data_IF_039234502267
#
_entry.id   IF_039234502267
#
_cell.length_a   1.000
_cell.length_b   1.000
_cell.length_c   1.000
_cell.angle_alpha   90.00
_cell.angle_beta   90.00
_cell.angle_gamma   90.00
#
_symmetry.space_group_name_H-M   'P 1'
#
loop_
_entity.id
_entity.type
_entity.pdbx_description
1 polymer ?
#
# COMPACT_ATOMS: atom_id res chain seq x y z
N UNK A 1 9.04 -29.45 -1.31
CA UNK A 1 8.20 -28.79 -0.26
C UNK A 1 6.90 -28.48 -0.04
N UNK A 2 6.31 -28.82 0.55
CA UNK A 2 4.97 -28.05 1.13
C UNK A 2 5.01 -26.97 1.66
N UNK A 3 4.53 -25.42 1.91
CA UNK A 3 4.09 -24.43 2.24
C UNK A 3 2.82 -23.53 2.14
N UNK A 4 2.92 -22.75 3.23
CA UNK A 4 1.00 -21.79 3.25
C UNK A 4 1.81 -20.72 3.13
N UNK A 5 1.44 -20.08 2.29
CA UNK A 5 1.30 -18.42 2.81
C UNK A 5 -0.11 -17.57 2.73
N UNK A 6 -0.08 -16.42 3.66
CA UNK A 6 -1.68 -16.28 3.17
C UNK A 6 -1.05 -14.75 3.51
N UNK A 7 -2.32 -13.67 3.15
CA UNK A 7 -2.17 -12.40 2.99
C UNK A 7 -3.48 -12.19 2.98
N UNK A 8 -3.45 -10.91 3.73
CA UNK A 8 -5.19 -9.80 4.01
C UNK A 8 -4.87 -8.79 3.24
N UNK A 9 -5.88 -8.18 3.08
CA UNK A 9 -6.19 -7.27 2.47
C UNK A 9 -7.43 -6.37 2.82
N UNK A 10 -7.51 -4.80 2.97
CA UNK A 10 -8.81 -4.35 3.35
C UNK A 10 -9.95 -3.63 2.71
N UNK A 11 -10.55 -3.15 2.61
CA UNK A 11 -11.56 -1.89 2.03
C UNK A 11 -10.89 -0.65 2.10
N UNK A 12 -11.68 0.12 1.55
CA UNK A 12 -11.10 1.51 2.01
C UNK A 12 -11.83 2.22 2.86
N UNK A 13 -13.28 1.13 3.56
CA UNK A 13 -13.60 1.88 4.92
C UNK A 13 -13.16 1.26 5.85
N UNK A 14 -12.12 0.67 5.99
CA UNK A 14 -11.69 0.25 7.00
C UNK A 14 -10.62 1.14 7.64
N UNK A 15 -10.70 1.49 8.88
CA UNK A 15 -10.54 2.39 10.11
C UNK A 15 -8.82 2.99 9.73
N UNK A 16 -8.26 2.26 9.92
CA UNK A 16 -6.66 2.54 9.00
C UNK A 16 -6.49 3.45 7.99
N UNK A 17 -7.24 2.61 6.41
CA UNK A 17 -7.65 3.01 5.55
C UNK A 17 -8.23 4.27 5.11
N UNK A 18 -9.47 4.65 5.65
CA UNK A 18 -10.00 5.69 6.29
C UNK A 18 -9.21 7.00 6.36
N UNK A 19 -8.01 6.73 7.60
CA UNK A 19 -7.10 7.47 8.00
C UNK A 19 -5.88 8.02 7.17
N UNK A 20 -5.00 6.49 6.06
CA UNK A 20 -4.19 6.93 5.26
C UNK A 20 -4.93 7.47 3.76
N UNK A 21 -5.84 7.00 3.69
CA UNK A 21 -6.56 8.13 2.49
C UNK A 21 -6.86 9.75 2.69
N UNK A 22 -7.18 9.84 4.06
CA UNK A 22 -7.14 11.58 4.06
C UNK A 22 -6.03 11.93 4.32
N UNK A 23 -4.68 11.54 5.00
CA UNK A 23 -3.48 11.71 4.92
C UNK A 23 -2.82 11.87 3.81
N UNK A 24 -2.77 10.99 2.36
CA UNK A 24 -2.48 11.29 1.30
C UNK A 24 -3.11 12.15 -0.04
N UNK A 25 -4.48 12.45 0.90
CA UNK A 25 -5.30 13.31 -0.12
C UNK A 25 -5.14 14.73 0.36
N UNK A 26 -4.16 15.01 2.00
CA UNK A 26 -3.84 16.03 2.11
C UNK A 26 -2.55 16.74 1.24
N UNK A 27 -1.79 15.49 1.24
CA UNK A 27 -0.31 15.50 0.86
C UNK A 27 -0.51 15.64 -0.73
N UNK A 28 -1.78 15.54 -1.61
CA UNK A 28 -1.72 15.47 -2.91
C UNK A 28 -2.35 17.12 -3.31
N UNK A 29 -3.06 17.37 -1.66
CA UNK A 29 -3.74 18.79 -2.18
C UNK A 29 -2.53 19.69 -1.75
N UNK A 30 -1.88 19.43 -0.89
CA UNK A 30 -0.57 20.46 -0.57
C UNK A 30 0.91 20.41 -2.19
N UNK A 31 0.84 19.13 -2.25
CA UNK A 31 1.70 18.87 -3.72
C UNK A 31 1.63 19.68 -5.19
N UNK A 32 0.38 19.66 -5.22
CA UNK A 32 -0.27 20.55 -6.54
C UNK A 32 0.03 21.75 -6.30
N UNK A 33 -0.32 22.45 -5.20
CA UNK A 33 0.34 23.91 -5.03
C UNK A 33 1.82 24.61 -4.84
N UNK A 34 2.28 23.71 -3.84
CA UNK A 34 3.29 23.43 -3.50
C UNK A 34 4.38 22.24 -3.55
N UNK A 35 5.13 22.00 -4.72
CA UNK A 35 5.69 20.28 -5.20
C UNK A 35 6.64 20.71 -4.16
N UNK A 36 7.81 21.72 -3.61
CA UNK A 36 8.32 21.81 -2.64
C UNK A 36 8.52 21.51 -1.02
N UNK A 37 6.72 21.05 -0.93
CA UNK A 37 6.61 20.92 0.55
C UNK A 37 6.81 19.86 1.02
N UNK A 38 7.58 20.40 2.30
CA UNK A 38 8.06 19.11 3.19
C UNK A 38 6.03 18.62 4.06
N UNK A 39 6.47 17.58 3.86
CA UNK A 39 4.69 16.98 4.85
C UNK A 39 4.83 15.56 5.61
N UNK A 40 4.48 15.67 6.58
CA UNK A 40 4.69 14.10 7.65
C UNK A 40 3.42 14.44 8.27
N UNK A 41 1.99 14.09 7.68
CA UNK A 41 0.44 14.04 8.09
C UNK A 41 0.23 12.92 8.47
N UNK A 42 -0.14 12.77 9.79
CA UNK A 42 -0.75 11.34 10.46
C UNK A 42 -2.26 11.75 10.93
N UNK A 43 -2.96 10.61 10.69
CA UNK A 43 -4.72 10.61 10.97
C UNK A 43 -4.93 10.09 11.92
N UNK A 44 -5.84 10.14 12.98
CA UNK A 44 -6.82 9.42 13.61
C UNK A 44 -8.03 9.34 13.47
N UNK A 45 -8.35 7.99 13.36
CA UNK A 45 -10.20 8.07 13.03
C UNK A 45 -11.08 7.10 13.96
N UNK A 46 -11.95 7.37 14.83
CA UNK A 46 -12.48 6.75 16.08
C UNK A 46 -14.11 7.50 15.80
N UNK A 47 -14.56 6.99 16.57
CA UNK A 47 -16.47 7.16 16.65
C UNK A 47 -16.59 8.57 16.75
N UNK A 48 -17.18 9.12 15.59
CA UNK A 48 -17.52 10.49 15.49
C UNK A 48 -15.99 11.39 15.36
N UNK A 49 -15.25 11.04 15.57
CA UNK A 49 -14.07 12.47 15.14
C UNK A 49 -12.86 11.81 14.40
N UNK A 50 -12.14 12.75 13.93
CA UNK A 50 -11.14 12.39 13.14
C UNK A 50 -10.32 13.93 13.67
N UNK A 51 -8.58 13.39 13.61
CA UNK A 51 -8.01 14.25 14.15
C UNK A 51 -7.08 13.60 13.39
N UNK A 52 -6.30 15.45 12.66
CA UNK A 52 -5.62 15.44 11.67
C UNK A 52 -4.07 16.15 12.41
N UNK A 53 -2.65 15.44 12.67
CA UNK A 53 -1.84 16.21 13.26
C UNK A 53 -0.55 16.17 11.96
N UNK A 54 0.42 16.45 12.78
CA UNK A 54 1.92 16.21 12.29
C UNK A 54 3.10 17.63 11.73
N UNK A 55 3.62 17.42 10.53
CA UNK A 55 4.65 18.70 10.75
C UNK A 55 4.17 18.85 9.31
N UNK A 56 3.89 20.05 8.89
CA UNK A 56 3.92 20.73 7.93
C UNK A 56 4.86 21.74 7.27
N UNK A 57 5.46 22.07 6.33
CA UNK A 57 6.18 22.97 5.84
C UNK A 57 5.99 23.59 3.97
N UNK A 58 5.01 24.39 4.09
CA UNK A 58 4.69 24.32 2.72
C UNK A 58 4.09 26.05 2.31
N UNK A 59 4.10 26.08 1.30
CA UNK A 59 3.33 27.85 1.02
C UNK A 59 2.11 27.54 0.61
N UNK A 60 2.05 26.46 0.47
CA UNK A 60 0.29 25.88 0.36
C UNK A 60 -0.71 25.90 1.77
N UNK A 61 -1.96 26.01 2.23
CA UNK A 61 -2.53 25.63 2.81
C UNK A 61 -4.01 25.49 2.41
N UNK A 62 -4.63 24.15 1.74
CA UNK A 62 -5.34 23.56 2.01
C UNK A 62 -6.59 23.84 3.18
N UNK A 63 -7.95 23.46 3.09
CA UNK A 63 -8.92 23.13 3.66
C UNK A 63 -8.83 21.84 4.40
N UNK A 64 -7.95 21.19 4.55
CA UNK A 64 -7.83 20.04 5.40
C UNK A 64 -8.87 19.80 6.18
N UNK A 65 -9.97 20.04 6.70
CA UNK A 65 -11.46 19.99 7.16
C UNK A 65 -12.22 19.51 5.76
N UNK A 66 -12.00 20.06 5.22
CA UNK A 66 -12.82 20.22 3.90
C UNK A 66 -12.45 18.97 3.17
N UNK A 67 -10.99 18.39 2.72
CA UNK A 67 -10.54 17.45 2.51
C UNK A 67 -10.98 16.04 3.10
N UNK A 68 -10.68 16.20 4.47
CA UNK A 68 -11.07 15.23 5.22
C UNK A 68 -12.54 14.74 5.06
N UNK A 69 -13.19 15.82 4.68
CA UNK A 69 -15.23 15.20 4.80
C UNK A 69 -15.12 14.73 3.51
N UNK A 70 -14.56 15.29 2.37
CA UNK A 70 -14.95 14.85 1.14
C UNK A 70 -14.13 13.28 0.74
N UNK A 71 -13.30 12.71 1.56
CA UNK A 71 -12.57 11.55 1.26
C UNK A 71 -13.26 10.90 2.05
N UNK A 72 -14.03 11.23 3.49
CA UNK A 72 -14.81 10.14 4.16
C UNK A 72 -16.27 9.53 3.33
N UNK A 73 -16.93 11.02 2.70
CA UNK A 73 -17.88 11.08 1.79
C UNK A 73 -18.24 10.06 0.73
N UNK A 74 -16.49 9.84 0.10
CA UNK A 74 -16.46 9.18 -1.19
C UNK A 74 -16.13 7.87 -0.35
N UNK A 75 -16.00 7.38 0.19
CA UNK A 75 -15.51 5.94 0.96
C UNK A 75 -16.57 5.54 0.67
N UNK A 76 -18.38 6.46 1.52
CA UNK A 76 -19.54 5.68 1.58
C UNK A 76 -20.04 6.26 2.94
N UNK A 77 -19.06 6.99 4.02
CA UNK A 77 -19.54 7.35 5.24
C UNK A 77 -20.36 8.76 4.93
N UNK A 78 -21.52 8.51 4.30
CA UNK A 78 -22.15 9.67 3.67
C UNK A 78 -23.22 9.85 4.17
N UNK A 79 -24.16 9.02 5.81
CA UNK A 79 -25.47 9.30 5.73
C UNK A 79 -25.41 9.16 7.69
N UNK A 80 -26.23 9.69 8.07
CA UNK A 80 -26.73 9.42 9.76
C UNK A 80 -26.85 8.14 9.85
N UNK A 81 -26.21 7.47 11.37
CA UNK A 81 -27.24 6.30 11.91
C UNK A 81 -25.49 5.55 11.93
N UNK A 82 -24.57 5.44 10.67
CA UNK A 82 -23.14 4.68 10.68
C UNK A 82 -22.57 4.78 12.10
N UNK A 83 -22.55 5.58 13.12
CA UNK A 83 -21.84 5.99 13.87
C UNK A 83 -20.54 6.57 13.80
N UNK A 84 -20.45 7.04 12.08
CA UNK A 84 -19.16 8.06 11.77
C UNK A 84 -19.67 7.89 10.36
N UNK A 85 -19.16 9.66 10.29
CA UNK A 85 -20.16 9.86 8.99
C UNK A 85 -19.76 11.55 8.92
N UNK A 86 -19.63 11.64 6.95
CA UNK A 86 -18.48 12.97 6.99
C UNK A 86 -19.36 14.25 7.00
N UNK A 87 -20.50 14.56 7.80
CA UNK A 87 -21.21 15.50 7.15
C UNK A 87 -21.35 15.92 8.97
N UNK A 88 -21.43 14.70 10.18
CA UNK A 88 -21.15 14.81 11.55
C UNK A 88 -20.18 14.61 12.62
N UNK A 89 -19.40 13.93 11.88
CA UNK A 89 -18.00 13.93 12.72
C UNK A 89 -17.19 14.93 12.92
N UNK A 90 -16.20 15.21 14.01
CA UNK A 90 -15.45 16.15 14.58
C UNK A 90 -14.23 15.92 13.85
N UNK A 91 -13.72 16.79 13.12
CA UNK A 91 -12.60 17.36 12.69
C UNK A 91 -11.59 17.99 13.34
N UNK A 92 -10.83 17.27 13.81
CA UNK A 92 -9.50 18.58 14.57
C UNK A 92 -8.34 18.86 13.56
N UNK A 93 -7.34 20.00 13.60
CA UNK A 93 -6.35 19.95 12.37
C UNK A 93 -5.59 20.55 13.52
N UNK A 94 -4.20 19.65 14.16
CA UNK A 94 -3.04 20.06 14.70
C UNK A 94 -2.02 20.09 14.02
N UNK A 95 -1.78 20.72 13.39
CA UNK A 95 -0.64 20.29 12.17
C UNK A 95 0.38 21.90 12.49
N UNK A 96 1.60 21.50 12.68
CA UNK A 96 2.47 22.56 12.90
C UNK A 96 3.81 22.49 11.73
N UNK A 97 4.38 23.84 11.88
CA UNK A 97 6.17 23.51 10.91
C UNK A 97 6.97 22.66 11.81
N UNK A 98 7.87 22.46 10.73
CA UNK A 98 8.69 21.07 11.07
C UNK A 98 9.65 22.18 12.02
N UNK A 99 10.33 21.30 12.53
CA UNK A 99 11.83 21.87 13.73
C UNK A 99 12.76 22.08 12.78
N UNK A 100 13.44 23.86 12.32
CA UNK A 100 14.22 23.54 11.80
C UNK A 100 15.68 22.83 11.79
N UNK A 101 16.17 22.14 12.99
CA UNK A 101 17.33 21.30 13.34
C UNK A 101 17.05 19.86 12.00
N UNK A 102 16.29 19.15 11.76
CA UNK A 102 15.73 18.69 10.79
C UNK A 102 15.75 19.21 9.20
N UNK A 103 15.56 20.21 9.14
CA UNK A 103 15.76 20.58 7.95
C UNK A 103 16.93 20.83 7.53
N UNK A 104 17.80 21.33 8.42
CA UNK A 104 19.54 22.30 8.04
C UNK A 104 19.77 20.30 7.74
N UNK A 105 19.64 19.28 8.38
CA UNK A 105 20.61 18.09 8.08
C UNK A 105 19.94 17.47 6.63
N UNK A 106 18.96 17.61 6.20
CA UNK A 106 18.57 17.30 4.52
C UNK A 106 18.31 18.14 3.56
N UNK A 107 18.55 19.87 3.82
CA UNK A 107 18.78 20.32 3.11
C UNK A 107 20.30 20.81 2.06
N UNK A 108 20.66 20.48 0.91
CA UNK A 108 21.76 20.73 0.62
C UNK A 108 22.03 21.47 -0.78
N UNK A 109 22.74 22.53 -1.18
CA UNK A 109 22.99 23.27 -2.14
C UNK A 109 22.58 23.04 -3.54
N UNK A 110 22.82 21.79 -4.16
CA UNK A 110 22.52 20.56 -5.12
C UNK A 110 20.79 20.04 -4.60
N UNK A 111 19.96 19.99 -5.12
CA UNK A 111 18.74 18.98 -5.02
C UNK A 111 19.13 17.86 -5.06
N UNK A 112 19.98 17.53 -5.95
CA UNK A 112 20.87 16.05 -6.32
C UNK A 112 21.12 15.42 -4.81
N UNK A 113 21.82 16.31 -4.19
CA UNK A 113 23.13 15.88 -2.94
C UNK A 113 21.52 16.04 -1.43
N UNK A 114 20.36 16.28 -2.08
CA UNK A 114 19.67 15.86 -0.53
C UNK A 114 19.70 15.01 0.21
N UNK A 115 20.66 14.89 1.11
CA UNK A 115 19.97 13.97 2.46
C UNK A 115 19.19 12.82 2.46
N UNK A 116 19.60 11.82 3.05
CA UNK A 116 17.79 10.78 3.56
C UNK A 116 17.28 11.76 4.70
N UNK A 117 15.97 12.20 4.72
CA UNK A 117 15.36 12.97 5.30
C UNK A 117 15.03 12.01 7.05
N UNK A 118 15.42 10.63 7.48
CA UNK A 118 15.84 9.45 8.40
C UNK A 118 16.72 8.75 7.83
N UNK A 119 16.94 7.71 9.04
CA UNK A 119 17.78 6.55 8.96
C UNK A 119 16.62 5.41 8.87
N UNK A 120 16.84 4.51 8.34
CA UNK A 120 16.15 3.18 7.44
C UNK A 120 16.10 2.38 6.85
N UNK A 121 15.30 1.08 6.63
CA UNK A 121 15.68 0.21 5.49
C UNK A 121 14.18 0.00 4.83
N UNK A 122 14.59 0.00 3.71
CA UNK A 122 13.37 -0.05 2.61
C UNK A 122 13.17 -1.69 1.74
N UNK A 123 12.51 -2.47 1.44
CA UNK A 123 12.59 -3.48 0.85
C UNK A 123 11.79 -3.28 -0.06
N UNK A 124 12.13 -3.89 -1.67
CA UNK A 124 11.48 -4.16 -2.51
C UNK A 124 11.61 -5.44 -2.84
N UNK A 125 10.15 -6.22 -3.54
CA UNK A 125 10.10 -7.51 -3.95
C UNK A 125 9.18 -7.86 -5.25
N UNK A 126 10.00 -8.73 -6.10
CA UNK A 126 9.06 -9.10 -7.16
C UNK A 126 9.15 -10.84 -7.12
N UNK A 127 7.97 -11.19 -7.70
CA UNK A 127 7.75 -12.48 -7.94
C UNK A 127 7.28 -12.94 -9.35
N UNK A 128 7.26 -13.60 -10.08
CA UNK A 128 6.71 -14.87 -11.33
C UNK A 128 5.12 -15.14 -10.90
N UNK A 129 4.70 -14.55 -10.23
CA UNK A 129 3.24 -15.60 -9.71
C UNK A 129 2.13 -14.29 -10.28
N UNK A 130 2.30 -13.07 -10.44
CA UNK A 130 1.69 -12.68 -11.19
C UNK A 130 1.82 -12.31 -12.21
N UNK A 131 0.59 -11.74 -13.35
CA UNK A 131 1.19 -10.60 -14.28
C UNK A 131 2.00 -9.11 -13.91
N UNK A 132 1.53 -8.81 -12.95
CA UNK A 132 2.45 -7.60 -12.25
C UNK A 132 3.80 -7.87 -11.37
N UNK A 133 3.89 -9.21 -11.31
CA UNK A 133 5.14 -9.73 -10.73
C UNK A 133 4.86 -9.51 -8.99
N UNK A 134 4.11 -9.31 -8.94
CA UNK A 134 3.18 -9.75 -7.48
C UNK A 134 3.31 -10.66 -6.71
N UNK A 135 3.27 -11.24 -5.51
CA UNK A 135 2.80 -12.55 -4.52
C UNK A 135 1.00 -12.61 -4.84
N UNK A 136 0.87 -13.78 -5.36
CA UNK A 136 -0.39 -14.14 -5.34
C UNK A 136 -1.44 -14.16 -4.38
N UNK A 137 -1.17 -14.51 -2.94
CA UNK A 137 -1.88 -14.29 -1.99
C UNK A 137 -2.35 -13.17 -1.86
N UNK A 138 -1.02 -11.48 -1.80
CA UNK A 138 -1.78 -10.38 -1.72
C UNK A 138 -2.84 -10.05 -3.19
N UNK A 139 -2.21 -10.45 -4.14
CA UNK A 139 -3.23 -9.71 -5.40
C UNK A 139 -4.39 -10.08 -4.88
N UNK A 140 -4.73 -11.69 -4.57
CA UNK A 140 -5.82 -11.76 -4.53
C UNK A 140 -6.51 -11.61 -3.62
N UNK A 141 -6.29 -11.13 -2.03
CA UNK A 141 -7.20 -10.23 -1.22
C UNK A 141 -7.23 -9.32 -1.36
N UNK A 142 -6.23 -8.72 -2.34
CA UNK A 142 -6.78 -7.14 -2.46
C UNK A 142 -7.82 -6.98 -3.65
N UNK A 143 -7.85 -8.17 -4.69
CA UNK A 143 -8.82 -8.26 -5.73
C UNK A 143 -10.44 -8.24 -5.22
N UNK A 144 -10.02 -9.33 -4.33
CA UNK A 144 -11.58 -9.56 -3.16
C UNK A 144 -12.12 -8.47 -2.16
N UNK A 145 -11.07 -7.25 -2.16
CA UNK A 145 -11.37 -6.36 -0.95
C UNK A 145 -11.86 -5.25 -2.41
N UNK A 146 -11.57 -5.22 -3.17
CA UNK A 146 -12.04 -4.13 -4.55
C UNK A 146 -13.30 -4.79 -4.87
N UNK A 147 -13.46 -5.83 -5.22
CA UNK A 147 -14.33 -6.16 -5.06
C UNK A 147 -15.99 -6.36 -4.43
N UNK A 148 -15.59 -6.43 -3.33
CA UNK A 148 -16.24 -6.09 -2.23
C UNK A 148 -16.79 -4.45 -2.27
N UNK A 149 -16.24 -3.94 -2.21
CA UNK A 149 -16.38 -2.35 -2.59
C UNK A 149 -17.40 -1.61 -3.66
N UNK A 150 -16.91 -2.60 -4.91
CA UNK A 150 -17.44 -2.32 -6.29
C UNK A 150 -18.64 -2.99 -6.38
N UNK A 151 -19.23 -4.03 -5.83
CA UNK A 151 -20.20 -4.43 -5.47
C UNK A 151 -21.25 -3.88 -4.87
N UNK A 152 -20.39 -3.03 -3.49
CA UNK A 152 -21.29 -1.91 -2.73
C UNK A 152 -21.69 -1.04 -3.58
N UNK A 153 -21.14 -0.18 -4.03
CA UNK A 153 -20.80 0.90 -4.65
C UNK A 153 -22.08 1.02 -5.82
N UNK A 154 -22.39 -0.17 -6.77
CA UNK A 154 -22.95 -0.09 -8.42
C UNK A 154 -24.10 -0.77 -7.88
N UNK A 155 -24.50 -0.92 -6.41
CA UNK A 155 -25.71 -1.64 -5.95
C UNK A 155 -25.77 -2.96 -6.38
N UNK A 156 -24.95 -3.87 -6.57
CA UNK A 156 -25.64 -5.32 -6.71
C UNK A 156 -25.83 -5.73 -5.09
N UNK A 157 -25.10 -5.23 -4.53
CA UNK A 157 -25.23 -5.69 -2.73
C UNK A 157 -25.36 -4.63 -2.23
N UNK A 158 -26.25 -3.44 -2.21
CA UNK A 158 -27.26 -2.37 -1.98
C UNK A 158 -26.92 -2.55 -0.07
N UNK A 159 -27.02 -3.59 0.34
CA UNK A 159 -26.84 -3.74 2.01
C UNK A 159 -25.61 -3.67 2.67
N UNK A 160 -24.41 -4.23 2.12
CA UNK A 160 -22.85 -3.61 2.27
C UNK A 160 -22.64 -2.17 2.80
N UNK A 161 -21.92 -2.17 3.51
CA UNK A 161 -21.54 -0.87 4.33
C UNK A 161 -19.89 -0.93 3.77
N UNK A 162 -19.04 0.36 4.03
CA UNK A 162 -17.60 0.57 3.64
C UNK A 162 -16.69 -0.48 4.40
N UNK A 163 -17.02 -0.45 5.77
CA UNK A 163 -15.86 -1.40 6.41
C UNK A 163 -15.40 -3.07 5.85
N UNK A 164 -14.44 -3.36 5.52
CA UNK A 164 -14.58 -4.68 5.27
C UNK A 164 -12.89 -5.30 4.89
N UNK A 165 -12.56 -6.89 4.98
CA UNK A 165 -11.53 -7.20 5.29
C UNK A 165 -11.59 -9.08 4.09
N UNK A 166 -10.61 -9.10 3.43
CA UNK A 166 -10.19 -10.02 2.84
C UNK A 166 -9.00 -10.91 3.48
N UNK A 167 -8.69 -12.46 3.46
CA UNK A 167 -7.62 -12.72 3.42
C UNK A 167 -7.50 -14.16 2.39
N UNK A 168 -6.15 -14.63 1.90
CA UNK A 168 -6.14 -15.39 1.47
C UNK A 168 -5.32 -16.49 1.63
N UNK A 169 -5.35 -17.56 1.61
CA UNK A 169 -4.29 -18.83 2.14
C UNK A 169 -3.84 -19.55 0.78
N UNK A 170 -2.52 -19.53 0.09
CA UNK A 170 -2.51 -20.51 -0.68
C UNK A 170 -1.15 -21.39 -0.59
N UNK A 171 -1.52 -22.61 -0.56
CA UNK A 171 -0.55 -23.58 -0.60
C UNK A 171 0.64 -23.66 -1.91
N UNK A 172 1.61 -24.18 -1.20
CA UNK A 172 2.41 -24.04 -2.31
C UNK A 172 3.46 -25.36 -2.38
N UNK A 173 3.68 -25.68 -3.49
CA UNK A 173 4.74 -26.89 -4.10
C UNK A 173 6.39 -26.58 -4.64
N UNK A 174 7.26 -26.87 -3.87
CA UNK A 174 8.72 -26.07 -5.04
C UNK A 174 8.71 -24.69 -4.68
N UNK A 175 8.06 -23.95 -4.17
CA UNK A 175 7.95 -22.40 -4.72
C UNK A 175 6.89 -22.29 -5.93
N UNK A 176 5.93 -23.13 -6.27
CA UNK A 176 5.01 -22.42 -7.14
C UNK A 176 3.50 -22.60 -6.09
N UNK A 177 3.03 -21.76 -6.18
CA UNK A 177 1.02 -21.88 -6.26
C UNK A 177 0.70 -22.93 -6.90
N UNK A 178 0.21 -23.76 -5.57
CA UNK A 178 -0.69 -24.94 -6.14
C UNK A 178 -2.17 -25.21 -5.75
N UNK A 179 -2.20 -24.56 -4.83
CA UNK A 179 -4.00 -24.61 -4.57
C UNK A 179 -4.38 -23.31 -3.61
N UNK A 180 -5.72 -22.69 -3.25
CA UNK A 180 -5.81 -21.77 -2.64
C UNK A 180 -6.65 -22.75 -1.14
N UNK A 181 -6.23 -22.37 -0.14
CA UNK A 181 -6.75 -24.06 0.61
C UNK A 181 -7.67 -22.98 1.50
N UNK A 182 -7.63 -21.37 1.95
CA UNK A 182 -8.64 -20.83 2.51
C UNK A 182 -8.88 -18.97 2.31
N UNK A 183 -10.22 -18.59 2.04
CA UNK A 183 -10.74 -17.70 2.11
C UNK A 183 -11.55 -17.03 3.16
N UNK A 184 -11.33 -16.04 3.07
CA UNK A 184 -11.76 -15.22 4.59
C UNK A 184 -12.33 -14.05 4.12
N UNK A 185 -13.80 -13.36 4.25
CA UNK A 185 -14.26 -11.87 3.96
C UNK A 185 -14.79 -12.04 5.16
N UNK A 186 -14.96 -10.66 5.77
CA UNK A 186 -15.37 -9.56 6.65
C UNK A 186 -15.86 -8.78 5.96
N UNK A 187 -17.66 -8.44 5.89
CA UNK A 187 -17.99 -7.86 5.41
C UNK A 187 -18.90 -6.73 6.67
N UNK A 188 -18.68 -5.66 6.02
CA UNK A 188 -19.89 -4.93 7.33
C UNK A 188 -21.18 -4.57 6.46
N UNK A 189 -22.39 -4.70 6.87
CA UNK A 189 -23.36 -5.04 6.43
C UNK A 189 -24.79 -4.01 7.16
N UNK A 190 -25.95 -3.74 6.90
CA UNK A 190 -27.00 -3.61 7.24
C UNK A 190 -27.91 -4.85 8.01
N UNK A 191 -28.36 -4.16 9.02
CA UNK A 191 -28.75 -4.75 10.23
C UNK A 191 -29.99 -6.56 9.90
N UNK A 192 -30.48 -5.70 8.48
CA UNK A 192 -31.45 -6.26 7.56
C UNK A 192 -31.26 -7.50 7.39
N UNK A 193 -30.21 -7.59 6.89
CA UNK A 193 -30.06 -8.93 5.75
C UNK A 193 -29.65 -10.46 6.82
N UNK A 194 -30.42 -11.23 6.33
CA UNK A 194 -30.35 -12.38 7.01
C UNK A 194 -28.42 -12.96 6.81
N UNK A 195 -27.92 -13.95 7.49
CA UNK A 195 -26.46 -14.28 7.53
C UNK A 195 -26.41 -15.15 6.18
N UNK A 196 -26.74 -15.82 6.03
CA UNK A 196 -27.22 -16.76 5.38
C UNK A 196 -27.19 -16.38 3.95
N UNK A 197 -28.02 -15.80 3.56
CA UNK A 197 -28.61 -15.12 2.50
C UNK A 197 -27.58 -13.68 1.82
N UNK A 198 -26.57 -13.32 2.86
CA UNK A 198 -25.17 -12.50 2.99
C UNK A 198 -24.18 -13.44 2.34
N UNK A 199 -23.90 -14.35 3.04
CA UNK A 199 -22.83 -15.50 2.86
C UNK A 199 -23.29 -15.99 1.36
N UNK A 200 -24.17 -16.49 0.51
CA UNK A 200 -24.70 -16.68 -0.58
C UNK A 200 -24.01 -15.74 -1.52
N UNK A 201 -24.64 -14.60 -1.03
CA UNK A 201 -24.38 -12.74 -2.03
C UNK A 201 -23.21 -12.74 -2.38
N UNK A 202 -22.09 -12.78 -1.25
CA UNK A 202 -20.77 -12.66 -1.37
C UNK A 202 -20.36 -13.99 -1.64
N UNK A 203 -20.41 -15.06 -1.42
CA UNK A 203 -19.65 -16.20 -2.11
C UNK A 203 -19.64 -16.09 -4.05
N UNK A 204 -20.92 -15.78 -4.14
CA UNK A 204 -21.45 -15.62 -5.93
C UNK A 204 -20.76 -14.56 -6.15
N UNK A 205 -21.18 -13.25 -5.63
CA UNK A 205 -21.05 -11.89 -6.36
C UNK A 205 -19.27 -11.49 -5.73
N UNK A 206 -18.56 -11.34 -5.15
CA UNK A 206 -17.28 -11.58 -4.55
C UNK A 206 -16.25 -12.45 -4.96
N UNK A 207 -16.23 -13.15 -4.63
CA UNK A 207 -15.40 -14.59 -4.38
C UNK A 207 -15.14 -15.31 -5.53
N UNK A 208 -16.45 -16.24 -6.20
CA UNK A 208 -16.51 -16.92 -7.21
C UNK A 208 -15.41 -16.26 -8.72
N UNK A 209 -16.08 -14.91 -8.92
CA UNK A 209 -15.83 -14.04 -9.71
C UNK A 209 -14.51 -13.51 -9.95
N UNK A 210 -13.79 -13.88 -8.68
CA UNK A 210 -12.13 -12.96 -8.33
C UNK A 210 -11.42 -14.20 -8.44
N UNK A 211 -11.49 -15.08 -7.95
CA UNK A 211 -10.50 -16.78 -7.92
C UNK A 211 -10.63 -17.21 -8.91
N UNK A 212 -9.30 -17.68 -9.47
CA UNK A 212 -9.13 -18.58 -10.78
C UNK A 212 -9.45 -19.96 -10.63
N UNK A 213 -10.56 -20.94 -11.35
CA UNK A 213 -10.87 -21.62 -11.02
C UNK A 213 -10.08 -23.03 -10.75
N UNK A 214 -8.67 -22.88 -11.73
CA UNK A 214 -7.55 -23.90 -11.50
C UNK A 214 -6.75 -24.22 -10.55
N UNK A 215 -6.68 -22.93 -9.25
CA UNK A 215 -6.73 -22.81 -7.63
C UNK A 215 -7.74 -23.37 -6.95
N UNK A 216 -8.50 -23.52 -7.45
CA UNK A 216 -9.90 -23.79 -6.42
C UNK A 216 -9.98 -25.49 -6.19
N UNK A 217 -10.45 -25.88 -5.08
CA UNK A 217 -10.97 -27.34 -5.28
C UNK A 217 -11.94 -27.64 -4.20
N UNK A 218 -12.20 -29.00 -4.53
CA UNK A 218 -13.52 -29.38 -3.15
C UNK A 218 -13.09 -29.06 -1.60
N UNK A 219 -12.04 -28.99 -1.49
CA UNK A 219 -11.16 -28.88 -0.34
C UNK A 219 -10.81 -27.39 -0.27
N UNK A 220 -11.30 -26.59 -0.49
CA UNK A 220 -11.00 -24.95 -0.22
C UNK A 220 -12.38 -24.61 0.60
N UNK A 221 -11.55 -23.98 1.66
CA UNK A 221 -12.56 -23.53 2.84
C UNK A 221 -12.78 -22.13 3.02
N UNK A 222 -14.23 -21.76 2.66
CA UNK A 222 -14.68 -20.53 2.72
C UNK A 222 -15.17 -20.27 4.59
N UNK A 223 -14.72 -18.60 4.96
CA UNK A 223 -15.15 -18.25 5.92
C UNK A 223 -15.65 -16.82 5.84
N UNK A 224 -17.08 -16.44 5.59
CA UNK A 224 -18.23 -15.49 5.62
C UNK A 224 -18.59 -15.02 6.41
N UNK A 225 -18.07 -13.73 7.47
CA UNK A 225 -18.28 -13.11 8.38
C UNK A 225 -19.16 -14.42 9.40
N UNK A 226 -17.33 -15.07 9.72
CA UNK A 226 -17.25 -16.67 10.46
C UNK A 226 -17.90 -15.92 12.08
N UNK A 227 -17.60 -14.90 12.60
CA UNK A 227 -18.40 -14.10 13.70
C UNK A 227 -19.95 -14.33 13.81
N UNK A 228 -20.67 -13.88 12.24
CA UNK A 228 -21.94 -13.86 12.12
C UNK A 228 -22.39 -12.30 12.25
N UNK A 229 -22.78 -11.71 12.78
CA UNK A 229 -23.29 -10.00 12.80
C UNK A 229 -21.87 -9.25 12.38
N UNK A 230 -21.64 -8.18 11.21
CA UNK A 230 -21.03 -7.03 11.82
C UNK A 230 -21.66 -6.12 10.78
N UNK A 231 -22.11 -5.61 11.60
CA UNK A 231 -23.07 -4.07 11.24
C UNK A 231 -22.64 -2.70 11.93
N UNK A 232 -21.66 -2.81 12.73
CA UNK A 232 -20.97 -2.02 13.70
C UNK A 232 -19.73 -2.36 13.02
N UNK A 233 -18.96 -0.87 12.33
CA UNK A 233 -18.08 -1.12 11.58
C UNK A 233 -17.36 0.14 11.33
N UNK A 234 -16.07 0.14 10.68
CA UNK A 234 -15.66 1.34 10.36
C UNK A 234 -15.03 1.73 11.79
N UNK A 235 -15.16 3.31 11.18
CA UNK A 235 -13.99 4.09 12.70
C UNK A 235 -14.97 3.92 13.92
N UNK A 236 -16.49 4.12 14.02
CA UNK A 236 -17.32 3.46 14.63
C UNK A 236 -17.46 2.56 15.79
N UNK A 237 -16.51 0.88 14.80
CA UNK A 237 -16.44 -0.10 15.64
C UNK A 237 -15.05 -0.13 16.03
N UNK A 238 -13.86 0.39 15.57
CA UNK A 238 -12.80 0.09 15.82
C UNK A 238 -11.96 1.61 15.31
N UNK A 239 -10.79 1.90 16.43
CA UNK A 239 -10.24 3.66 15.62
C UNK A 239 -9.07 3.11 14.40
N UNK A 240 -8.84 3.65 13.72
CA UNK A 240 -7.86 4.29 13.12
C UNK A 240 -6.63 4.78 13.40
N UNK A 241 -5.59 4.49 12.76
CA UNK A 241 -3.94 5.20 12.20
C UNK A 241 -3.33 5.27 11.03
N UNK A 242 -3.10 6.20 10.44
CA UNK A 242 -2.28 6.31 9.71
C UNK A 242 -0.98 4.87 9.80
N UNK A 243 -0.68 4.64 8.53
CA UNK A 243 0.81 3.30 8.59
C UNK A 243 0.62 2.21 9.16
N UNK A 244 -0.90 1.62 9.61
CA UNK A 244 -1.41 0.51 10.31
C UNK A 244 -1.36 -0.83 9.62
N UNK A 245 -1.35 -0.81 8.07
CA UNK A 245 -1.61 -1.39 7.28
C UNK A 245 -0.87 -1.80 6.35
N UNK A 246 0.69 -1.51 6.80
CA UNK A 246 2.29 -1.82 5.71
C UNK A 246 2.11 -2.91 5.15
N UNK A 247 1.88 -4.16 5.96
CA UNK A 247 1.84 -5.48 5.28
C UNK A 247 1.11 -5.19 4.07
N UNK A 248 -0.46 -4.92 4.06
CA UNK A 248 -1.51 -4.55 3.04
C UNK A 248 -1.26 -3.45 2.09
N UNK A 249 -0.09 -2.93 2.38
CA UNK A 249 0.05 -2.12 1.55
C UNK A 249 1.40 -2.47 0.27
N UNK A 250 1.92 -3.53 0.33
CA UNK A 250 3.23 -4.06 -0.01
C UNK A 250 2.57 -5.43 -0.13
N UNK A 251 3.51 -6.48 -0.06
CA UNK A 251 3.64 -7.80 -0.54
C UNK A 251 2.64 -9.06 0.28
N UNK A 252 1.85 -8.50 1.65
CA UNK A 252 1.25 -9.14 2.29
C UNK A 252 1.78 -10.56 2.96
N UNK A 253 3.17 -10.01 3.17
CA UNK A 253 4.10 -10.86 4.11
C UNK A 253 4.95 -12.18 3.34
N UNK A 254 5.19 -12.11 2.20
CA UNK A 254 5.56 -12.51 1.37
C UNK A 254 7.29 -12.07 1.48
N UNK A 255 7.47 -10.87 1.73
CA UNK A 255 8.56 -10.08 1.46
C UNK A 255 9.26 -9.39 3.22
N UNK A 256 10.32 -9.24 3.21
CA UNK A 256 10.45 -8.63 4.63
C UNK A 256 9.86 -6.80 4.88
N UNK A 257 9.74 -6.44 5.61
CA UNK A 257 9.49 -5.28 5.80
C UNK A 257 10.28 -4.27 6.56
N UNK A 258 10.46 -3.05 6.31
CA UNK A 258 11.29 -2.22 6.88
C UNK A 258 10.63 -1.35 8.72
N UNK A 259 9.50 -1.37 8.37
CA UNK A 259 8.75 -1.06 9.37
C UNK A 259 8.27 0.61 8.71
N UNK A 260 8.71 0.99 7.63
CA UNK A 260 7.86 2.87 7.23
C UNK A 260 7.07 2.61 6.86
N UNK A 261 5.80 3.64 7.51
CA UNK A 261 4.52 3.82 6.78
C UNK A 261 4.47 4.59 5.36
N UNK A 262 4.12 4.81 4.68
CA UNK A 262 3.55 5.76 3.26
C UNK A 262 3.09 6.87 3.72
N UNK A 263 1.70 6.46 3.98
CA UNK A 263 0.68 7.61 3.90
C UNK A 263 0.87 8.70 4.56
N UNK A 264 0.86 9.83 3.59
CA UNK A 264 1.06 11.28 4.76
C UNK A 264 2.41 11.89 4.63
N UNK A 265 3.40 11.29 4.10
CA UNK A 265 4.61 11.50 3.65
C UNK A 265 5.04 11.83 2.20
N UNK A 266 5.81 13.14 2.01
CA UNK A 266 6.47 13.46 1.20
C UNK A 266 7.36 13.05 0.47
N UNK A 267 7.99 12.62 -0.51
CA UNK A 267 8.76 12.21 -1.41
C UNK A 267 10.29 12.47 -0.68
N UNK A 268 10.60 13.25 0.09
CA UNK A 268 11.66 13.37 0.82
C UNK A 268 12.15 11.93 2.33
N UNK A 269 10.75 11.91 2.51
CA UNK A 269 10.80 10.46 3.32
C UNK A 269 11.44 9.01 2.20
N UNK A 270 12.75 9.14 2.74
CA UNK A 270 13.39 7.17 2.52
C UNK A 270 12.50 6.59 2.73
N UNK A 271 11.55 6.28 4.18
CA UNK A 271 10.51 5.10 4.00
C UNK A 271 9.70 5.11 3.12
N UNK A 272 9.20 5.63 2.35
CA UNK A 272 8.21 5.94 0.49
C UNK A 272 8.85 6.37 -0.68
N UNK A 273 9.78 7.05 -0.62
CA UNK A 273 10.60 6.88 -1.82
C UNK A 273 11.66 5.79 -1.87
N UNK A 274 12.39 5.48 -1.11
CA UNK A 274 13.33 4.07 -1.05
C UNK A 274 12.59 3.23 -1.26
N UNK A 275 11.07 2.22 -0.81
CA UNK A 275 10.79 1.56 -0.50
C UNK A 275 9.94 1.53 -2.38
N UNK A 276 9.60 2.50 -2.98
CA UNK A 276 9.27 2.73 -4.23
C UNK A 276 10.51 2.44 -5.06
N UNK A 277 11.68 2.87 -4.95
CA UNK A 277 13.06 2.44 -5.36
C UNK A 277 13.38 0.99 -5.81
N UNK A 278 13.34 0.38 -3.99
CA UNK A 278 13.41 -0.92 -3.65
C UNK A 278 12.38 -1.90 -4.44
N UNK A 279 11.14 -1.65 -4.91
CA UNK A 279 10.20 -2.05 -5.67
C UNK A 279 10.67 -2.37 -6.94
N UNK A 280 10.89 -0.85 -7.19
CA UNK A 280 11.53 -0.54 -9.28
C UNK A 280 12.74 -1.48 -9.59
N UNK A 281 13.34 -1.61 -8.52
CA UNK A 281 14.84 -2.58 -9.02
C UNK A 281 14.41 -3.80 -8.78
N UNK A 282 13.84 -4.74 -7.79
CA UNK A 282 13.27 -5.77 -7.73
C UNK A 282 12.78 -6.22 -8.80
N UNK A 283 12.02 -5.95 -9.38
CA UNK A 283 10.52 -5.99 -10.75
C UNK A 283 11.63 -5.99 -11.79
N UNK A 284 12.37 -5.35 -11.72
CA UNK A 284 13.57 -4.62 -12.84
C UNK A 284 14.41 -6.04 -13.16
N UNK A 285 14.65 -7.11 -12.01
CA UNK A 285 15.55 -7.92 -12.16
C UNK A 285 14.57 -9.05 -12.39
N UNK A 286 13.34 -9.74 -12.13
CA UNK A 286 12.84 -10.31 -12.16
C UNK A 286 11.87 -10.15 -13.93
N UNK A 287 11.70 -8.94 -14.28
CA UNK A 287 11.51 -9.23 -15.76
C UNK A 287 12.54 -8.86 -16.67
N UNK A 288 13.22 -8.58 -16.76
CA UNK A 288 15.08 -9.23 -17.39
C UNK A 288 15.15 -10.84 -17.24
N UNK A 289 14.53 -11.49 -16.39
CA UNK A 289 14.74 -12.91 -16.66
C UNK A 289 15.36 -13.30 -15.84
N UNK A 290 16.22 -12.03 -15.19
CA UNK A 290 17.70 -12.70 -13.91
C UNK A 290 17.38 -14.12 -12.99
N UNK A 291 16.22 -13.70 -12.51
CA UNK A 291 15.88 -14.34 -11.10
C UNK A 291 13.95 -14.40 -11.71
N UNK A 292 13.38 -15.85 -10.41
CA UNK A 292 12.00 -16.04 -10.70
C UNK A 292 11.64 -14.67 -9.88
N UNK A 293 12.09 -14.90 -8.60
CA UNK A 293 11.70 -14.06 -7.15
C UNK A 293 13.05 -13.03 -7.12
N UNK A 294 12.70 -11.40 -6.18
CA UNK A 294 13.90 -11.51 -6.05
C UNK A 294 13.58 -10.42 -4.92
N UNK A 295 14.20 -9.96 -3.78
CA UNK A 295 14.35 -9.02 -2.89
C UNK A 295 15.63 -8.22 -2.90
N UNK A 296 14.98 -6.59 -2.56
CA UNK A 296 16.03 -5.87 -2.88
C UNK A 296 15.79 -5.04 -1.30
N UNK A 297 16.84 -4.87 -0.71
CA UNK A 297 17.43 -3.79 0.98
C UNK A 297 18.17 -2.85 0.02
N UNK A 298 17.66 -1.57 0.70
CA UNK A 298 18.20 -0.28 0.41
C UNK A 298 18.44 0.00 2.03
N UNK A 299 18.72 0.73 2.67
CA UNK A 299 19.43 1.12 3.59
C UNK A 299 19.87 2.61 3.77
N UNK A 300 19.51 3.39 4.21
CA UNK A 300 19.66 4.68 4.60
C UNK A 300 20.44 5.41 6.16
N UNK A 301 20.84 6.19 5.83
CA UNK A 301 21.40 7.18 7.19
C UNK A 301 20.76 8.19 6.84
N UNK A 302 20.52 9.67 8.16
CA UNK A 302 19.51 10.08 8.34
C UNK A 302 20.89 11.71 7.58
N UNK A 303 20.56 12.65 6.32
CA UNK A 303 21.66 13.66 6.14
C UNK A 303 22.80 12.71 4.98
N UNK A 304 22.94 11.54 4.79
CA UNK A 304 23.68 10.99 3.38
C UNK A 304 22.77 10.88 2.78
N UNK A 305 23.29 11.18 1.33
CA UNK A 305 22.52 10.74 0.16
C UNK A 305 22.92 9.40 -0.22
N UNK A 306 23.58 9.27 -0.33
CA UNK A 306 24.14 7.11 -0.72
C UNK A 306 23.71 6.77 0.37
N UNK A 307 22.73 5.54 -0.61
CA UNK A 307 22.68 4.33 0.65
C UNK A 307 23.72 3.87 1.20
N UNK A 308 24.09 3.54 2.68
CA UNK A 308 24.45 2.94 3.05
C UNK A 308 24.91 1.44 2.89
N UNK A 309 23.71 0.61 2.24
CA UNK A 309 24.03 -0.76 2.08
C UNK A 309 22.84 -0.75 0.84
N UNK A 310 23.29 -1.96 -0.15
CA UNK A 310 22.31 -2.19 -0.94
C UNK A 310 22.65 -3.84 -1.44
N UNK A 311 21.65 -4.47 -0.74
CA UNK A 311 21.21 -6.10 -0.99
C UNK A 311 20.37 -6.49 -1.97
N UNK A 312 20.88 -7.94 -2.63
CA UNK A 312 20.05 -8.18 -3.27
C UNK A 312 20.05 -9.73 -2.94
N UNK A 313 18.70 -10.44 -2.89
CA UNK A 313 18.35 -11.76 -2.41
C UNK A 313 17.58 -12.57 -3.30
N UNK A 314 17.80 -13.40 -4.38
CA UNK A 314 17.25 -14.02 -5.48
C UNK A 314 16.69 -15.14 -4.32
N UNK A 315 16.58 -15.78 -3.33
CA UNK A 315 16.20 -16.71 -3.15
C UNK A 315 16.94 -18.11 -3.71
N UNK A 316 17.35 -18.29 -4.14
CA UNK A 316 18.49 -19.86 -4.98
C UNK A 316 17.71 -19.76 -6.35
N UNK A 317 17.34 -18.68 -6.84
CA UNK A 317 16.23 -18.76 -8.36
C UNK A 317 17.43 -17.76 -9.49
N UNK A 318 18.21 -16.97 -8.93
CA UNK A 318 19.37 -16.40 -9.91
C UNK A 318 19.64 -17.00 -11.04
N UNK A 319 19.79 -16.68 -12.17
CA UNK A 319 20.68 -16.80 -13.04
C UNK A 319 22.33 -16.31 -13.03
N UNK A 320 22.32 -15.36 -11.77
CA UNK A 320 23.38 -14.32 -11.96
C UNK A 320 23.69 -14.44 -10.19
N UNK A 321 24.86 -14.30 -9.76
CA UNK A 321 24.83 -13.79 -8.31
C UNK A 321 24.51 -12.87 -7.57
N UNK A 322 23.89 -13.24 -6.79
CA UNK A 322 23.45 -11.86 -5.62
C UNK A 322 24.18 -10.71 -5.89
N UNK A 323 25.20 -10.95 -5.45
CA UNK A 323 26.45 -9.96 -5.06
C UNK A 323 26.90 -9.13 -6.42
N UNK A 324 27.14 -10.06 -7.24
CA UNK A 324 26.78 -9.26 -8.71
C UNK A 324 25.63 -8.72 -9.08
N UNK A 325 24.56 -8.49 -8.76
CA UNK A 325 23.74 -8.03 -9.08
C UNK A 325 23.52 -6.60 -8.57
N UNK A 326 23.97 -6.55 -7.07
CA UNK A 326 23.92 -5.69 -6.33
C UNK A 326 25.26 -4.77 -6.34
N UNK A 327 25.98 -5.13 -6.79
CA UNK A 327 27.01 -4.19 -7.60
C UNK A 327 26.89 -3.38 -8.60
N UNK A 328 26.19 -4.09 -9.75
CA UNK A 328 25.38 -3.45 -10.69
C UNK A 328 25.05 -2.13 -10.84
N UNK A 329 23.91 -3.02 -9.33
CA UNK A 329 22.83 -1.89 -9.18
C UNK A 329 23.64 -0.69 -8.69
N UNK A 330 24.33 -0.77 -7.79
CA UNK A 330 25.17 0.25 -7.08
C UNK A 330 25.77 0.93 -8.05
N UNK A 331 26.58 0.47 -9.14
CA UNK A 331 27.26 1.14 -10.21
C UNK A 331 26.82 2.05 -11.14
N UNK A 332 25.23 1.24 -11.53
CA UNK A 332 24.49 2.15 -13.07
C UNK A 332 23.13 2.55 -12.16
N UNK A 333 22.82 2.39 -11.31
CA UNK A 333 21.41 3.05 -10.57
C UNK A 333 21.66 4.38 -9.24
N UNK A 334 21.32 5.49 -9.79
CA UNK A 334 21.61 6.37 -8.98
C UNK A 334 20.24 6.14 -8.02
N UNK A 335 20.83 5.92 -6.61
CA UNK A 335 19.70 5.68 -5.44
C UNK A 335 19.78 6.91 -4.77
N UNK A 336 20.09 8.12 -4.58
CA UNK A 336 19.94 9.08 -3.85
C UNK A 336 18.23 9.74 -4.11
N UNK A 337 18.03 9.97 -2.83
CA UNK A 337 16.36 10.56 -2.56
C UNK A 337 16.58 11.87 -3.72
N UNK A 338 16.75 12.91 -3.95
CA UNK A 338 16.85 14.01 -4.82
C UNK A 338 16.44 13.57 -6.42
N UNK A 339 17.14 12.30 -6.67
CA UNK A 339 17.31 11.20 -8.31
C UNK A 339 16.11 11.19 -8.38
N UNK A 340 15.95 10.05 -7.03
CA UNK A 340 14.83 8.79 -7.46
C UNK A 340 13.52 9.48 -7.32
N UNK A 341 13.55 11.07 -6.64
CA UNK A 341 12.06 12.00 -6.31
C UNK A 341 11.61 12.45 -7.88
N UNK A 342 13.14 12.58 -8.88
CA UNK A 342 13.15 13.35 -10.02
C UNK A 342 12.55 12.16 -10.87
N UNK A 343 13.50 11.12 -10.81
CA UNK A 343 13.06 9.78 -11.59
C UNK A 343 12.30 9.54 -11.72
N UNK A 344 11.04 9.42 -10.47
CA UNK A 344 9.63 8.66 -10.73
C UNK A 344 8.56 9.91 -10.59
N UNK A 345 9.23 11.57 -10.85
CA UNK A 345 8.12 12.58 -11.07
C UNK A 345 7.23 12.42 -9.53
N UNK A 346 7.80 12.39 -8.32
CA UNK A 346 7.23 12.35 -6.78
C UNK A 346 6.64 13.47 -6.49
N UNK A 347 6.92 14.66 -6.74
CA UNK A 347 6.40 15.34 -6.82
C UNK A 347 5.14 16.21 -7.32
N UNK A 348 4.58 15.09 -8.05
CA UNK A 348 2.94 14.80 -8.42
C UNK A 348 2.06 14.79 -6.93
N UNK A 349 0.83 14.86 -7.51
CA UNK A 349 -0.38 14.95 -6.54
C UNK A 349 -1.14 13.35 -7.13
N UNK A 350 -0.01 12.07 -6.58
CA UNK A 350 0.11 10.79 -7.67
C UNK A 350 -0.49 9.62 -5.85
N UNK A 351 -0.52 10.30 -5.00
CA UNK A 351 -0.29 9.30 -3.42
C UNK A 351 -1.85 9.36 -3.61
N UNK A 352 -2.98 9.72 -2.95
CA UNK A 352 -4.00 9.29 -2.87
C UNK A 352 -4.54 7.78 -3.72
N UNK A 353 -3.87 7.69 -4.91
CA UNK A 353 -4.65 6.82 -5.87
C UNK A 353 -3.83 5.62 -5.01
N UNK A 354 -2.99 5.49 -4.56
CA UNK A 354 -2.32 4.21 -3.89
C UNK A 354 -2.11 3.92 -2.72
N UNK A 355 -3.01 4.61 -1.68
CA UNK A 355 -3.53 5.03 -0.09
C UNK A 355 -4.50 3.85 0.18
N UNK A 356 -4.98 3.41 -0.79
CA UNK A 356 -6.02 1.59 -0.77
C UNK A 356 -5.69 0.84 -1.74
N UNK A 357 -5.69 -0.53 -1.56
CA UNK A 357 -5.31 -1.83 -2.23
C UNK A 357 -3.70 -1.72 -3.30
N UNK A 358 -3.12 -1.42 -2.03
CA UNK A 358 -1.80 -1.55 -2.23
C UNK A 358 -0.73 -0.40 -3.44
N UNK A 359 0.26 -0.91 -2.62
CA UNK A 359 1.34 0.76 -3.41
C UNK A 359 2.18 -0.12 -4.72
N UNK A 360 1.91 -1.27 -4.70
CA UNK A 360 2.35 -2.08 -5.80
C UNK A 360 1.40 -3.03 -6.56
N UNK A 361 2.05 -3.43 -7.64
CA UNK A 361 1.21 -4.33 -8.57
C UNK A 361 0.38 -3.63 -9.75
N UNK A 362 -0.68 -4.08 -9.62
CA UNK A 362 -2.07 -3.38 -10.38
C UNK A 362 -2.46 -2.20 -10.14
N UNK A 363 -2.35 -2.11 -8.59
CA UNK A 363 -3.41 -0.79 -8.60
C UNK A 363 -2.25 0.38 -8.64
N UNK A 364 -1.27 0.63 -8.97
CA UNK A 364 0.11 1.45 -9.16
C UNK A 364 0.79 0.91 -11.07
N UNK A 365 0.18 -0.05 -11.59
CA UNK A 365 0.42 -0.36 -12.80
C UNK A 365 0.89 0.62 -13.82
N UNK A 366 0.20 1.59 -13.73
CA UNK A 366 1.09 3.08 -14.31
C UNK A 366 2.10 3.74 -13.75
N UNK A 367 2.29 4.05 -12.56
CA UNK A 367 3.46 4.40 -11.92
C UNK A 367 4.52 4.45 -11.94
N UNK A 368 5.93 5.82 -12.36
CA UNK A 368 7.20 5.42 -12.24
C UNK A 368 7.19 4.15 -12.18
N UNK A 369 7.15 3.74 -10.63
CA UNK A 369 8.23 2.29 -9.64
C UNK A 369 7.66 1.48 -10.01
N UNK A 370 6.44 0.65 -10.60
CA UNK A 370 5.82 -0.20 -11.13
C UNK A 370 6.87 -0.24 -13.24
N UNK A 371 7.36 0.39 -13.56
CA UNK A 371 7.97 0.63 -15.18
C UNK A 371 9.19 -0.74 -14.38
N UNK A 372 8.75 -0.93 -16.45
CA UNK A 372 10.45 -2.54 -16.12
C UNK A 372 11.28 -1.61 -17.60
N UNK A 373 11.82 -0.73 -17.41
CA UNK A 373 12.51 -0.09 -18.69
C UNK A 373 13.90 -0.43 -18.44
N UNK A 374 14.53 -0.44 -17.32
CA UNK A 374 15.92 -1.23 -16.41
C UNK A 374 16.06 -2.40 -17.28
N UNK A 375 14.86 -3.16 -17.35
CA UNK A 375 15.23 -4.75 -17.69
C UNK A 375 15.78 -5.08 -18.67
N UNK A 376 15.68 -4.47 -20.06
CA UNK A 376 16.97 -4.46 -20.86
C UNK A 376 18.47 -3.86 -20.68
N UNK A 377 18.81 -2.72 -20.19
CA UNK A 377 19.91 -2.94 -19.31
C UNK A 377 20.32 -4.09 -18.70
N UNK A 378 19.57 -4.93 -18.05
CA UNK A 378 19.98 -5.88 -16.39
C UNK A 378 20.46 -7.22 -17.53
N UNK A 379 19.45 -7.57 -18.97
CA UNK A 379 19.65 -8.57 -19.91
C UNK A 379 21.15 -7.97 -20.64
N UNK A 380 21.53 -6.87 -20.68
CA UNK A 380 22.44 -6.77 -21.52
C UNK A 380 23.78 -7.16 -20.54
N UNK A 381 23.83 -6.69 -19.58
CA UNK A 381 24.86 -6.47 -18.59
C UNK A 381 25.15 -8.24 -18.40
N UNK A 382 24.16 -8.62 -18.18
CA UNK A 382 24.14 -10.36 -17.67
C UNK A 382 23.92 -11.27 -19.05
#
# INVERSE_FOLDING_TARGET
MKTVLTSEAVTCGHPDKVCDQIADAILDAILAEDPAAHVACEVTAWTDNVNIMGEVTASASPDYEAIARRVIRDIGYDRPGMGFDADSCRVAVNLHTQSPDIARGVEHKAQEDTGAGDQGMMFGYACRETEDLMPLPITLAEALAKRLEAVRRNGTLPWLLPDGKSQVSVEYEDGKPLRISTVVISAQHSAAVPTEALREAIRREVIDPVLPEELVDGETAYFINPTGRFVIGGPAGDSGLTGRKIIADTYGGAARHGGGAFSGKDPTKVDRTGAYMARYLAKNIVAAGLADRCEVQLAYAIGLADPVSVMVDTFGTGSVADEALAAWLTEHVDMRPGVMIRRFGLRSPIYHTVSCYGHFGENARTLPWEQTDLAGELRAAF
#
